data_IF_943219587183
#
_entry.id   IF_943219587183
#
_cell.length_a   1.000
_cell.length_b   1.000
_cell.length_c   1.000
_cell.angle_alpha   90.00
_cell.angle_beta   90.00
_cell.angle_gamma   90.00
#
_symmetry.space_group_name_H-M   'P 1'
#
loop_
_entity.id
_entity.type
_entity.pdbx_description
1 polymer ?
#
# COMPACT_ATOMS: atom_id res chain seq x y z
N UNK A 1 -9.57 -3.43 -24.45
CA UNK A 1 -8.40 -2.94 -23.97
C UNK A 1 -8.07 -3.80 -22.88
N UNK A 2 -6.70 -4.38 -22.52
CA UNK A 2 -5.93 -4.90 -21.16
C UNK A 2 -6.09 -3.71 -20.54
N UNK A 3 -5.66 -4.13 -19.27
CA UNK A 3 -5.01 -4.01 -17.92
C UNK A 3 -5.59 -2.79 -17.09
N UNK A 4 -7.26 -3.24 -16.96
CA UNK A 4 -8.18 -2.14 -16.53
C UNK A 4 -7.57 -0.92 -15.95
N UNK A 5 -7.07 -0.54 -14.61
CA UNK A 5 -7.05 0.09 -13.91
C UNK A 5 -5.39 0.91 -14.01
N UNK A 6 -4.45 -0.40 -14.54
CA UNK A 6 -3.36 -0.46 -14.74
C UNK A 6 -2.80 0.17 -16.29
N UNK A 7 -4.19 1.03 -16.89
CA UNK A 7 -3.91 1.24 -18.45
C UNK A 7 -3.39 2.54 -18.05
N UNK A 8 -2.76 2.92 -19.39
CA UNK A 8 -2.37 4.66 -18.95
C UNK A 8 -2.69 5.47 -20.16
N UNK A 9 -2.95 6.24 -20.06
CA UNK A 9 -3.55 7.12 -21.07
C UNK A 9 -1.94 8.21 -21.53
N UNK A 10 -1.87 7.96 -23.26
CA UNK A 10 -0.78 9.12 -23.51
C UNK A 10 -1.73 10.17 -24.28
N UNK A 11 -1.24 11.48 -23.68
CA UNK A 11 -1.99 12.60 -24.48
C UNK A 11 -0.90 13.61 -24.95
N UNK A 12 -0.87 13.72 -25.75
CA UNK A 12 0.39 15.07 -26.44
C UNK A 12 2.22 14.45 -25.84
N UNK A 13 2.52 14.83 -25.30
CA UNK A 13 3.84 14.61 -24.31
C UNK A 13 3.69 14.10 -23.01
N UNK A 14 2.25 14.24 -22.56
CA UNK A 14 1.66 13.48 -21.37
C UNK A 14 1.92 11.76 -21.22
N UNK A 15 2.17 11.62 -19.64
CA UNK A 15 1.68 9.70 -19.32
C UNK A 15 0.79 10.18 -18.40
N UNK A 16 -0.58 9.47 -18.50
CA UNK A 16 -1.27 9.44 -17.18
C UNK A 16 -1.86 8.24 -17.00
N UNK A 17 -1.58 7.86 -15.76
CA UNK A 17 -2.32 6.51 -15.33
C UNK A 17 -3.62 6.72 -14.35
N UNK A 18 -4.32 5.84 -14.58
CA UNK A 18 -5.60 6.02 -13.55
C UNK A 18 -5.08 6.56 -12.01
N UNK A 19 -3.96 5.35 -11.31
CA UNK A 19 -3.71 5.46 -10.10
C UNK A 19 -2.06 5.64 -9.88
N UNK A 20 -1.32 5.78 -9.01
CA UNK A 20 -0.15 5.38 -8.84
C UNK A 20 -0.26 4.01 -8.24
N UNK A 21 0.86 3.05 -9.34
CA UNK A 21 1.18 1.97 -9.51
C UNK A 21 2.22 1.74 -9.12
N UNK A 22 2.55 1.83 -8.08
CA UNK A 22 4.34 1.29 -7.44
C UNK A 22 4.56 -0.27 -7.61
N UNK A 23 5.48 -0.24 -8.24
CA UNK A 23 5.64 -1.40 -8.35
C UNK A 23 6.66 -2.21 -7.49
N UNK A 24 6.42 -3.40 -7.17
CA UNK A 24 7.29 -4.14 -5.71
C UNK A 24 7.24 -5.46 -6.59
N UNK A 25 8.15 -5.99 -5.95
CA UNK A 25 7.64 -7.49 -6.80
C UNK A 25 8.22 -8.26 -5.77
N UNK A 26 7.43 -10.06 -5.22
CA UNK A 26 7.09 -11.02 -4.30
C UNK A 26 8.46 -11.20 -4.44
N UNK A 27 9.19 -11.91 -5.47
CA UNK A 27 10.72 -12.61 -5.95
C UNK A 27 11.18 -12.22 -6.25
N UNK A 28 12.93 -12.32 -6.83
CA UNK A 28 13.79 -11.86 -7.08
C UNK A 28 13.59 -12.25 -8.57
N UNK A 29 13.33 -13.94 -8.81
CA UNK A 29 13.35 -14.37 -9.68
C UNK A 29 11.89 -13.56 -10.95
N UNK A 30 10.98 -13.10 -10.25
CA UNK A 30 9.59 -12.60 -10.83
C UNK A 30 10.33 -10.94 -11.40
N UNK A 31 10.81 -10.21 -10.19
CA UNK A 31 11.58 -8.86 -10.38
C UNK A 31 12.86 -9.11 -11.84
N UNK A 32 13.67 -9.85 -11.70
CA UNK A 32 14.87 -10.28 -12.82
C UNK A 32 13.94 -10.87 -14.21
N UNK A 33 13.17 -11.53 -14.29
CA UNK A 33 12.29 -11.45 -15.20
C UNK A 33 12.06 -10.25 -15.90
N UNK A 34 11.08 -9.42 -15.17
CA UNK A 34 10.54 -8.38 -15.62
C UNK A 34 11.58 -7.52 -16.05
N UNK A 35 12.81 -7.24 -15.47
CA UNK A 35 13.96 -6.49 -16.06
C UNK A 35 14.21 -6.75 -16.98
N UNK A 36 14.79 -7.56 -17.06
CA UNK A 36 15.24 -8.33 -18.68
C UNK A 36 14.47 -8.04 -19.93
N UNK A 37 12.92 -7.99 -19.69
CA UNK A 37 11.91 -7.78 -20.55
C UNK A 37 12.13 -5.97 -21.15
N UNK A 38 12.16 -5.08 -20.05
CA UNK A 38 12.05 -3.88 -20.75
C UNK A 38 13.59 -2.85 -20.78
N UNK A 39 13.64 -1.78 -21.49
CA UNK A 39 15.13 -1.16 -21.43
C UNK A 39 15.19 -0.67 -20.31
N UNK A 40 16.42 -0.67 -19.64
CA UNK A 40 16.59 -0.01 -18.36
C UNK A 40 16.70 1.21 -18.50
N UNK A 41 16.71 2.27 -19.36
CA UNK A 41 16.50 3.50 -19.64
C UNK A 41 14.72 4.13 -19.78
N UNK A 42 14.33 3.06 -19.83
CA UNK A 42 12.56 3.27 -19.16
C UNK A 42 11.88 3.20 -18.02
N UNK A 43 12.89 2.88 -16.87
CA UNK A 43 12.77 2.36 -15.72
C UNK A 43 13.04 3.67 -14.92
N UNK A 44 12.16 3.94 -14.02
CA UNK A 44 12.75 5.05 -12.96
C UNK A 44 12.56 4.38 -11.64
N UNK A 45 13.87 4.34 -11.13
CA UNK A 45 13.73 4.08 -9.43
C UNK A 45 13.37 5.43 -9.12
N UNK A 46 12.58 5.35 -7.85
CA UNK A 46 12.17 6.42 -7.16
C UNK A 46 12.13 6.01 -5.62
N UNK A 47 12.54 7.28 -4.18
CA UNK A 47 12.58 6.69 -3.35
C UNK A 47 10.39 7.51 -3.03
N UNK A 48 10.41 6.92 -1.71
CA UNK A 48 8.77 7.20 -1.26
C UNK A 48 9.11 8.67 -0.23
N UNK A 49 8.14 9.21 -0.97
CA UNK A 49 8.25 10.82 0.37
C UNK A 49 6.96 11.05 0.21
N UNK A 50 6.34 10.29 1.47
CA UNK A 50 4.94 10.60 1.86
C UNK A 50 5.22 11.40 3.00
N UNK A 51 3.99 12.33 2.93
CA UNK A 51 3.98 13.31 4.41
C UNK A 51 2.07 13.07 4.65
N UNK A 52 2.02 13.11 5.67
CA UNK A 52 1.03 13.37 6.54
C UNK A 52 0.68 14.77 7.05
N UNK A 53 -0.58 15.59 6.48
CA UNK A 53 -0.38 16.58 7.24
C UNK A 53 -1.51 16.79 8.38
N UNK A 54 -1.17 16.75 9.63
CA UNK A 54 -1.96 16.20 10.78
C UNK A 54 -1.88 17.76 11.47
N UNK A 55 -3.12 18.39 11.99
CA UNK A 55 -3.20 19.87 12.13
C UNK A 55 -2.64 20.92 12.01
N UNK A 56 -2.22 20.81 10.42
CA UNK A 56 -0.89 22.16 10.04
C UNK A 56 -0.05 21.52 9.79
N UNK A 57 0.64 20.40 10.47
CA UNK A 57 2.27 20.04 10.24
C UNK A 57 2.56 18.89 9.20
N UNK A 58 3.22 18.53 8.90
CA UNK A 58 3.68 17.64 8.20
C UNK A 58 4.52 16.60 8.89
N UNK A 59 3.82 15.20 9.27
CA UNK A 59 4.11 14.20 10.02
C UNK A 59 4.69 13.25 8.62
N UNK A 60 5.93 12.88 8.82
CA UNK A 60 6.65 11.67 8.07
C UNK A 60 5.04 10.28 8.41
N UNK A 61 5.39 9.39 6.99
CA UNK A 61 4.18 8.69 6.97
C UNK A 61 5.63 7.16 7.08
N UNK A 62 4.78 6.47 8.17
CA UNK A 62 4.06 5.88 8.86
C UNK A 62 3.68 6.66 9.54
N UNK A 63 2.51 6.94 9.97
CA UNK A 63 2.10 7.67 11.51
C UNK A 63 2.86 7.33 12.76
N UNK A 64 2.69 6.22 12.89
CA UNK A 64 3.03 4.93 14.00
C UNK A 64 4.13 4.95 14.82
N UNK A 65 5.29 5.13 13.35
CA UNK A 65 6.54 5.49 13.42
C UNK A 65 6.64 6.32 13.73
N UNK A 66 6.03 7.82 13.38
CA UNK A 66 7.18 8.74 13.21
C UNK A 66 6.02 9.22 14.45
N UNK A 67 5.73 9.29 15.46
CA UNK A 67 4.90 9.72 16.79
C UNK A 67 5.60 10.71 17.76
N UNK A 68 6.91 10.88 17.20
CA UNK A 68 8.14 12.01 17.92
C UNK A 68 8.08 13.44 17.13
N UNK A 69 7.36 13.19 16.27
CA UNK A 69 7.11 14.58 15.48
C UNK A 69 6.02 15.39 15.49
N UNK A 70 4.71 14.69 16.64
CA UNK A 70 3.87 15.40 16.99
C UNK A 70 4.66 16.69 18.70
N UNK A 71 3.39 17.36 18.42
CA UNK A 71 3.08 17.73 19.70
C UNK A 71 3.70 17.63 21.24
N UNK A 72 4.45 17.86 21.83
CA UNK A 72 4.70 16.88 23.23
C UNK A 72 3.93 16.09 23.73
N UNK A 73 2.75 16.44 24.05
CA UNK A 73 1.37 16.17 25.12
C UNK A 73 1.02 14.78 24.24
N UNK A 74 0.84 15.46 22.59
CA UNK A 74 0.18 14.37 21.42
C UNK A 74 1.38 13.28 22.19
N UNK A 75 2.62 13.29 21.51
CA UNK A 75 3.49 12.30 21.51
C UNK A 75 3.80 11.49 23.18
N UNK A 76 3.61 12.31 24.08
CA UNK A 76 3.36 11.62 25.38
C UNK A 76 2.01 10.99 25.26
N UNK A 77 0.96 11.14 24.64
CA UNK A 77 -0.34 9.87 25.18
C UNK A 77 -0.17 9.16 24.13
N UNK A 78 0.26 9.35 22.82
CA UNK A 78 0.43 7.84 21.90
C UNK A 78 1.49 6.75 22.91
N UNK A 79 2.42 7.36 23.03
CA UNK A 79 3.43 6.40 23.74
C UNK A 79 2.93 5.87 25.00
N UNK A 80 2.19 6.25 25.49
CA UNK A 80 1.49 5.88 27.09
C UNK A 80 0.61 4.82 26.52
N UNK A 81 -0.23 5.09 25.67
CA UNK A 81 -1.22 4.20 25.16
C UNK A 81 -0.82 3.14 24.51
N UNK A 82 0.35 3.35 23.80
CA UNK A 82 1.40 2.43 23.09
C UNK A 82 1.75 1.18 23.71
N UNK A 83 2.31 1.80 25.10
CA UNK A 83 2.82 0.91 26.27
C UNK A 83 1.88 0.20 27.20
N UNK A 84 0.71 0.92 26.92
CA UNK A 84 -0.27 0.12 27.91
C UNK A 84 -1.34 -0.69 27.12
N UNK A 85 -1.56 -0.65 25.96
CA UNK A 85 -2.14 -1.49 25.20
C UNK A 85 -2.52 -3.14 25.16
N UNK A 86 -3.62 -3.49 24.96
CA UNK A 86 -4.25 -4.38 25.69
C UNK A 86 -3.97 -5.54 24.00
N UNK A 87 -2.98 -5.69 24.06
CA UNK A 87 -2.73 -7.11 22.86
C UNK A 87 -3.72 -8.34 23.31
N UNK A 88 -4.45 -8.98 22.10
CA UNK A 88 -4.78 -9.94 22.07
C UNK A 88 -4.92 -11.56 21.41
N UNK A 89 -4.70 -12.60 21.42
CA UNK A 89 -4.30 -13.26 20.34
C UNK A 89 -5.28 -13.50 19.48
N UNK A 90 -6.21 -12.92 19.40
CA UNK A 90 -7.14 -12.62 18.05
C UNK A 90 -7.93 -11.30 18.21
N UNK A 91 -8.32 -11.10 17.29
CA UNK A 91 -9.38 -9.67 17.10
C UNK A 91 -10.39 -10.22 16.43
N UNK A 92 -11.83 -9.31 16.86
CA UNK A 92 -12.41 -9.28 15.70
C UNK A 92 -12.41 -8.82 14.73
N UNK A 93 -12.06 -7.63 14.42
CA UNK A 93 -12.38 -6.66 13.46
C UNK A 93 -10.87 -6.07 13.16
N UNK A 94 -10.74 -5.03 11.89
CA UNK A 94 -9.71 -4.69 11.31
C UNK A 94 -9.68 -3.53 12.51
N UNK A 95 -10.72 -2.71 13.29
CA UNK A 95 -10.75 -1.70 14.33
C UNK A 95 -10.11 -2.17 15.88
N UNK A 96 -10.47 -3.24 16.28
CA UNK A 96 -10.16 -3.92 17.53
C UNK A 96 -8.58 -4.42 17.35
N UNK A 97 -8.14 -5.02 16.10
CA UNK A 97 -6.46 -4.80 15.66
C UNK A 97 -6.14 -3.71 15.79
N UNK A 98 -6.48 -2.47 15.42
CA UNK A 98 -5.70 -1.33 15.40
C UNK A 98 -5.83 -0.94 17.01
N UNK A 99 -6.76 -0.72 17.74
CA UNK A 99 -6.55 -0.52 19.07
C UNK A 99 -5.72 -1.43 19.90
N UNK A 100 -5.49 -3.01 19.76
CA UNK A 100 -4.82 -3.77 20.27
C UNK A 100 -3.73 -3.95 19.70
N UNK A 101 -2.80 -3.53 19.10
CA UNK A 101 -1.86 -3.16 18.30
C UNK A 101 -0.76 -1.82 18.24
N UNK A 102 -1.67 -0.94 18.38
CA UNK A 102 -1.22 0.89 18.49
C UNK A 102 -1.63 1.53 19.55
N UNK A 103 -3.07 1.27 20.84
CA UNK A 103 -3.13 1.98 21.39
C UNK A 103 -4.55 2.92 21.01
N UNK A 104 -5.17 3.59 21.91
CA UNK A 104 -5.52 4.53 21.98
C UNK A 104 -5.40 5.37 21.21
N UNK A 105 -4.29 6.46 21.71
CA UNK A 105 -4.41 7.87 20.88
C UNK A 105 -3.91 7.88 19.47
N UNK A 106 -2.54 6.96 19.17
CA UNK A 106 -2.35 6.46 17.51
C UNK A 106 -3.69 5.75 17.02
N UNK A 107 -4.45 5.51 17.24
CA UNK A 107 -6.17 5.33 16.44
C UNK A 107 -6.84 6.25 16.41
N UNK A 108 -6.82 6.75 17.60
CA UNK A 108 -7.99 7.70 17.52
C UNK A 108 -7.56 9.40 16.66
N UNK A 109 -6.22 9.71 16.51
CA UNK A 109 -5.76 10.73 15.96
C UNK A 109 -5.19 10.37 14.81
N UNK A 110 -5.27 8.92 13.86
CA UNK A 110 -4.77 9.06 12.74
C UNK A 110 -5.22 7.80 12.15
N UNK A 111 -4.50 6.31 12.90
CA UNK A 111 -5.42 5.02 11.88
C UNK A 111 -6.98 4.90 11.81
N UNK A 112 -7.76 5.40 12.40
CA UNK A 112 -9.36 5.10 12.38
C UNK A 112 -9.52 6.22 11.14
N UNK A 113 -9.42 7.76 11.39
CA UNK A 113 -9.85 8.69 10.72
C UNK A 113 -9.70 8.06 9.52
N UNK A 114 -8.16 7.69 9.05
CA UNK A 114 -7.50 7.42 7.97
C UNK A 114 -8.15 6.46 7.14
N UNK A 115 -8.07 5.21 7.85
CA UNK A 115 -8.81 4.36 6.60
C UNK A 115 -10.42 4.28 6.85
N UNK A 116 -10.85 4.30 7.98
CA UNK A 116 -12.69 4.89 7.04
C UNK A 116 -12.55 5.48 6.52
N UNK A 117 -11.64 6.90 6.17
CA UNK A 117 -11.88 7.79 5.16
C UNK A 117 -11.48 6.75 3.64
N UNK A 118 -10.49 5.76 3.56
CA UNK A 118 -10.03 4.76 2.76
C UNK A 118 -10.55 3.70 2.16
N UNK A 119 -11.46 3.38 2.98
CA UNK A 119 -12.41 2.31 3.16
C UNK A 119 -13.78 2.61 2.38
N UNK A 120 -14.17 3.64 3.02
CA UNK A 120 -15.63 4.12 2.95
C UNK A 120 -16.77 3.25 4.02
N UNK A 121 -16.29 2.73 5.25
CA UNK A 121 -17.09 1.44 5.81
C UNK A 121 -16.57 2.05 7.22
N UNK A 122 -17.54 1.36 8.11
CA UNK A 122 -17.33 1.06 9.45
C UNK A 122 -15.85 -0.19 9.63
N UNK A 123 -14.70 0.25 10.34
CA UNK A 123 -13.64 -0.30 10.15
C UNK A 123 -14.30 -1.45 11.04
N UNK A 124 -14.81 -1.68 11.59
CA UNK A 124 -15.64 -2.72 12.90
C UNK A 124 -16.49 -3.89 11.91
N UNK A 125 -16.82 -3.50 10.64
CA UNK A 125 -16.95 -4.73 9.07
C UNK A 125 -16.26 -5.13 8.59
N UNK A 126 -14.93 -4.86 8.83
CA UNK A 126 -14.02 -5.33 7.86
C UNK A 126 -13.27 -6.18 9.28
N UNK A 127 -12.53 -7.34 7.97
CA UNK A 127 -11.83 -8.26 8.61
C UNK A 127 -10.57 -8.08 9.06
N UNK A 128 -9.90 -8.54 10.02
CA UNK A 128 -8.47 -8.02 11.04
C UNK A 128 -7.77 -7.90 10.15
N UNK A 129 -7.26 -8.58 9.51
CA UNK A 129 -6.30 -8.78 7.80
C UNK A 129 -6.45 -7.86 6.74
N UNK A 130 -8.03 -6.93 6.83
CA UNK A 130 -8.15 -6.17 5.59
C UNK A 130 -6.78 -6.09 4.90
N UNK A 131 -5.72 -5.06 5.33
CA UNK A 131 -4.64 -4.38 4.72
C UNK A 131 -3.59 -5.19 4.56
N UNK A 132 -3.61 -6.56 4.80
CA UNK A 132 -2.73 -8.13 4.89
C UNK A 132 -1.30 -7.12 5.04
N UNK A 133 -0.48 -7.89 4.09
CA UNK A 133 0.95 -7.69 3.79
C UNK A 133 1.44 -5.85 3.72
N UNK A 134 0.34 -5.08 3.12
CA UNK A 134 0.43 -3.46 3.08
C UNK A 134 0.97 -2.70 4.45
N UNK A 135 -0.52 -3.59 5.41
CA UNK A 135 -0.21 -2.59 6.58
C UNK A 135 0.84 -2.69 7.17
N UNK A 136 1.10 -1.08 7.63
CA UNK A 136 2.79 -0.61 7.84
C UNK A 136 2.97 -0.93 9.69
N UNK A 137 3.06 -2.21 9.65
CA UNK A 137 3.49 -2.67 11.01
C UNK A 137 4.36 -2.29 11.46
N UNK A 138 4.31 -2.21 13.24
CA UNK A 138 5.74 -1.69 13.83
C UNK A 138 5.46 -2.03 15.38
N UNK A 139 6.46 -2.65 15.69
CA UNK A 139 6.48 -3.02 17.11
C UNK A 139 7.07 -1.45 17.87
N UNK A 140 7.00 -1.85 19.26
CA UNK A 140 7.66 -0.48 20.20
C UNK A 140 9.19 -0.24 20.03
N UNK A 141 10.27 -1.53 19.56
CA UNK A 141 11.26 -1.22 19.37
C UNK A 141 11.70 -0.82 18.20
N UNK A 142 10.71 -0.92 16.93
CA UNK A 142 11.04 -0.34 15.54
C UNK A 142 10.48 1.08 15.91
N UNK A 143 9.67 1.85 16.74
CA UNK A 143 9.22 2.51 16.99
C UNK A 143 10.39 3.69 17.39
N UNK A 144 10.67 3.31 18.62
CA UNK A 144 11.77 3.48 19.52
C UNK A 144 13.21 3.87 18.14
N UNK A 145 13.18 3.14 17.64
CA UNK A 145 14.74 3.04 16.87
C UNK A 145 14.36 4.29 15.64
N UNK A 146 13.19 4.17 15.46
CA UNK A 146 13.02 5.41 14.38
C UNK A 146 13.05 6.83 14.94
N UNK A 147 12.87 6.98 16.05
CA UNK A 147 12.79 8.28 17.06
C UNK A 147 14.52 8.32 17.38
N UNK A 148 15.77 7.76 16.98
CA UNK A 148 16.74 8.13 17.22
C UNK A 148 17.34 7.98 15.94
N UNK A 149 17.39 7.44 14.85
CA UNK A 149 17.57 7.41 13.37
C UNK A 149 16.97 9.16 12.86
N UNK A 150 18.13 10.00 13.35
CA UNK A 150 17.99 11.16 12.44
C UNK A 150 17.93 11.23 10.50
N UNK A 151 16.90 10.24 10.07
CA UNK A 151 16.43 10.62 8.80
C UNK A 151 16.66 9.37 8.18
N UNK A 152 16.72 8.50 7.89
CA UNK A 152 16.67 7.61 6.93
C UNK A 152 15.54 6.39 7.43
N UNK A 153 14.00 6.84 7.21
CA UNK A 153 13.08 5.59 7.68
C UNK A 153 13.23 4.48 6.53
N UNK A 154 13.93 3.27 6.99
CA UNK A 154 14.52 1.94 6.53
C UNK A 154 12.69 0.92 6.68
N UNK A 155 11.68 2.13 5.98
CA UNK A 155 10.41 1.23 5.81
C UNK A 155 10.32 0.20 5.05
N UNK A 156 9.68 -1.03 5.06
CA UNK A 156 9.38 -1.91 3.76
C UNK A 156 8.70 -1.19 2.93
N UNK A 157 8.99 -0.69 1.66
CA UNK A 157 8.70 0.11 0.33
C UNK A 157 9.01 1.93 0.41
N UNK A 158 10.48 1.69 0.53
CA UNK A 158 10.27 3.32 0.88
C UNK A 158 11.25 3.57 -0.47
N UNK A 159 11.43 2.18 -1.61
CA UNK A 159 11.59 2.89 -2.90
C UNK A 159 10.86 1.85 -4.07
N UNK A 160 10.60 2.12 -5.03
CA UNK A 160 9.70 1.27 -6.00
C UNK A 160 10.05 1.98 -7.33
N UNK A 161 9.93 0.67 -8.47
CA UNK A 161 10.12 1.15 -9.78
C UNK A 161 8.63 1.71 -10.57
N UNK A 162 8.92 2.78 -11.42
CA UNK A 162 7.92 3.21 -11.98
C UNK A 162 8.52 3.35 -13.56
N UNK A 163 7.79 2.67 -14.82
CA UNK A 163 7.94 2.43 -16.17
C UNK A 163 7.97 4.25 -16.36
N UNK A 164 8.63 4.88 -17.19
CA UNK A 164 8.33 6.08 -17.73
C UNK A 164 7.36 6.23 -19.21
N UNK A 165 7.03 5.37 -19.38
CA UNK A 165 5.63 5.14 -20.31
C UNK A 165 4.63 4.91 -19.37
N UNK A 166 4.58 4.87 -18.18
CA UNK A 166 3.29 4.31 -17.51
C UNK A 166 2.72 2.96 -17.64
N UNK A 167 1.92 2.83 -16.46
CA UNK A 167 1.91 1.47 -15.73
C UNK A 167 1.58 0.38 -16.71
N UNK A 168 0.90 1.02 -17.75
CA UNK A 168 0.16 0.04 -19.19
C UNK A 168 1.64 -0.84 -19.82
N UNK A 169 2.48 -0.41 -19.66
CA UNK A 169 3.77 -0.88 -20.14
C UNK A 169 4.39 -2.37 -19.40
N UNK A 170 3.79 -2.69 -18.48
CA UNK A 170 3.89 -3.67 -17.40
C UNK A 170 3.20 -4.44 -17.81
N UNK A 171 1.97 -3.86 -18.22
CA UNK A 171 0.35 -4.72 -18.74
C UNK A 171 0.79 -5.91 -19.90
N UNK A 172 1.40 -4.41 -21.19
CA UNK A 172 1.96 -4.94 -22.49
C UNK A 172 3.02 -6.34 -22.19
N UNK A 173 4.05 -5.83 -21.47
CA UNK A 173 4.97 -7.16 -21.17
C UNK A 173 4.42 -8.77 -20.85
N UNK A 174 3.22 -8.89 -20.07
CA UNK A 174 2.30 -9.70 -19.65
C UNK A 174 1.61 -10.16 -20.69
N UNK A 175 0.90 -9.12 -21.99
CA UNK A 175 0.31 -9.67 -22.85
C UNK A 175 1.10 -10.17 -23.79
N UNK A 176 2.12 -9.66 -23.57
CA UNK A 176 2.55 -10.02 -25.11
C UNK A 176 3.72 -11.58 -24.78
N UNK A 177 3.37 -12.45 -24.13
CA UNK A 177 4.08 -13.32 -22.53
C UNK A 177 2.93 -14.58 -23.36
N UNK A 178 1.52 -13.64 -23.76
CA UNK A 178 0.33 -15.00 -23.55
C UNK A 178 0.11 -15.35 -25.80
N UNK A 179 -0.48 -16.33 -25.25
CA UNK A 179 -0.93 -16.57 -26.73
C UNK A 179 -2.61 -16.08 -26.99
N UNK A 180 -2.29 -15.20 -28.27
CA UNK A 180 -3.10 -13.76 -28.30
C UNK A 180 -4.70 -14.62 -28.71
N UNK A 181 -4.16 -15.86 -29.26
CA UNK A 181 -5.50 -17.11 -29.51
C UNK A 181 -6.10 -17.30 -28.51
N UNK A 182 -5.85 -16.94 -27.43
CA UNK A 182 -6.64 -17.56 -26.09
C UNK A 182 -7.07 -16.41 -25.50
N UNK A 183 -7.19 -15.35 -25.82
CA UNK A 183 -7.51 -13.76 -25.50
C UNK A 183 -8.41 -13.60 -26.06
N UNK A 184 -9.66 -13.40 -25.52
CA UNK A 184 -11.03 -12.91 -26.06
C UNK A 184 -11.44 -12.06 -25.30
N UNK A 185 -11.40 -10.66 -26.87
CA UNK A 185 -11.72 -8.88 -26.00
C UNK A 185 -13.00 -8.75 -26.29
N UNK A 186 -13.63 -8.11 -25.45
CA UNK A 186 -15.08 -7.56 -25.88
C UNK A 186 -16.26 -8.43 -25.19
N UNK A 187 -15.49 -9.42 -24.35
CA UNK A 187 -16.46 -10.33 -23.84
C UNK A 187 -16.12 -10.05 -21.88
N UNK A 188 -17.65 -10.09 -21.84
CA UNK A 188 -17.87 -9.79 -20.00
C UNK A 188 -18.32 -10.51 -19.61
N UNK A 189 -17.29 -11.43 -18.84
CA UNK A 189 -17.79 -12.72 -17.97
C UNK A 189 -19.19 -12.28 -16.68
N UNK A 190 -19.94 -12.67 -16.97
CA UNK A 190 -21.57 -12.02 -16.43
C UNK A 190 -21.62 -13.23 -14.98
N UNK A 191 -21.15 -14.84 -15.29
CA UNK A 191 -21.16 -15.88 -14.42
C UNK A 191 -20.36 -16.58 -13.87
N UNK A 192 -19.59 -17.17 -13.13
CA UNK A 192 -18.46 -18.39 -13.17
C UNK A 192 -19.13 -19.42 -12.29
N UNK A 193 -19.66 -20.42 -13.12
CA UNK A 193 -19.88 -22.12 -12.27
C UNK A 193 -18.72 -22.96 -11.75
N UNK A 194 -18.42 -23.21 -10.80
CA UNK A 194 -17.32 -23.46 -10.16
C UNK A 194 -17.37 -25.09 -10.33
N UNK A 195 -18.73 -25.46 -10.72
CA UNK A 195 -18.39 -27.10 -10.27
C UNK A 195 -18.83 -27.42 -11.91
N UNK A 196 -19.09 -26.28 -12.65
CA UNK A 196 -18.66 -27.29 -14.29
C UNK A 196 -17.42 -26.44 -14.97
N UNK A 197 -16.60 -25.51 -13.95
CA UNK A 197 -15.39 -25.07 -14.55
C UNK A 197 -15.91 -24.35 -16.01
N UNK A 198 -16.80 -23.54 -16.02
CA UNK A 198 -17.46 -22.73 -16.68
C UNK A 198 -17.46 -21.77 -16.65
N UNK A 199 -16.89 -20.04 -17.73
CA UNK A 199 -17.10 -18.83 -17.43
C UNK A 199 -18.32 -18.45 -18.44
N UNK A 200 -19.51 -17.72 -18.16
CA UNK A 200 -20.54 -17.68 -18.61
C UNK A 200 -19.82 -15.57 -19.61
#
# INVERSE_FOLDING_TARGET
EVGGYCRTIKKKDYVWDYAGHFFHFSTDEFKKKFLDSVNPEDIKYKDKNTKIIYKGELVDYPFQTNIHQLEKEEFIDCLYDLFHKEEKEDYDSFLDMLYGKFGKSIVEKFLKPYNEKLYAVDLKTLDKDAMGRFFPYADIPAIIDNMKANKDSTSYNNSFLYPRNGAGSFIQILYDALDSSKILMEHEVVKIDNEHKVAQ
#
